data_IF_376657230573
#
_entry.id   IF_376657230573
#
_cell.length_a   1.000
_cell.length_b   1.000
_cell.length_c   1.000
_cell.angle_alpha   90.00
_cell.angle_beta   90.00
_cell.angle_gamma   90.00
#
_symmetry.space_group_name_H-M   'P 1'
#
loop_
_entity.id
_entity.type
_entity.pdbx_description
1 polymer ?
#
# COMPACT_ATOMS: atom_id res chain seq x y z
N UNK A 1 -4.01 14.53 11.06
CA UNK A 1 -2.68 14.29 11.03
C UNK A 1 -2.38 12.84 11.11
N UNK A 2 -2.48 12.93 12.63
CA UNK A 2 -2.46 11.35 12.90
C UNK A 2 -2.49 10.07 11.96
N UNK A 3 -4.05 9.86 11.95
CA UNK A 3 -4.42 9.28 10.62
C UNK A 3 -3.82 8.76 9.70
N UNK A 4 -2.79 9.90 9.21
CA UNK A 4 -2.13 9.68 8.03
C UNK A 4 -0.81 9.05 8.62
N UNK A 5 -0.08 9.89 9.57
CA UNK A 5 1.00 8.81 9.96
C UNK A 5 1.06 7.34 10.11
N UNK A 6 0.28 7.05 10.95
CA UNK A 6 0.01 5.98 11.09
C UNK A 6 -0.08 4.91 9.86
N UNK A 7 -1.04 5.45 8.82
CA UNK A 7 -1.43 4.29 7.54
C UNK A 7 0.04 4.27 6.70
N UNK A 8 0.70 5.88 6.74
CA UNK A 8 1.84 5.23 6.32
C UNK A 8 2.26 4.72 6.95
N UNK A 9 3.03 4.74 8.31
CA UNK A 9 3.91 3.54 8.66
C UNK A 9 3.11 2.25 9.03
N UNK A 10 2.07 2.06 9.08
CA UNK A 10 1.63 0.54 8.82
C UNK A 10 2.09 -0.05 7.55
N UNK A 11 1.42 1.10 6.16
CA UNK A 11 2.10 0.80 5.21
C UNK A 11 3.24 0.00 5.00
N UNK A 12 4.16 1.37 5.53
CA UNK A 12 5.88 1.14 5.19
C UNK A 12 6.23 -0.38 5.85
N UNK A 13 5.70 -0.15 7.19
CA UNK A 13 5.75 -1.50 7.85
C UNK A 13 5.56 -3.22 7.23
N UNK A 14 5.01 -2.91 6.54
CA UNK A 14 4.32 -4.23 5.84
C UNK A 14 5.05 -4.40 4.33
N UNK A 15 5.42 -3.49 4.00
CA UNK A 15 6.39 -3.79 2.58
C UNK A 15 7.85 -3.87 3.29
N UNK A 16 8.61 -3.54 4.25
CA UNK A 16 9.84 -3.85 5.00
C UNK A 16 9.57 -5.34 5.64
N UNK A 17 8.23 -5.39 6.14
CA UNK A 17 7.97 -6.95 6.46
C UNK A 17 8.04 -7.93 5.52
N UNK A 18 7.44 -7.92 4.17
CA UNK A 18 7.27 -8.44 3.12
C UNK A 18 8.66 -8.73 2.59
N UNK A 19 9.90 -7.73 2.29
CA UNK A 19 11.22 -7.95 2.17
C UNK A 19 11.90 -8.85 3.15
N UNK A 20 11.81 -8.53 4.22
CA UNK A 20 12.13 -9.93 5.37
C UNK A 20 11.73 -11.31 5.21
N UNK A 21 10.65 -11.48 4.40
CA UNK A 21 10.30 -12.94 4.37
C UNK A 21 11.56 -13.46 3.66
N UNK A 22 11.88 -14.89 3.21
CA UNK A 22 11.89 -15.80 2.79
C UNK A 22 11.78 -15.94 1.38
N UNK A 23 12.62 -15.81 0.46
CA UNK A 23 12.20 -15.75 -0.97
C UNK A 23 11.87 -17.19 -1.70
N UNK A 24 11.90 -18.08 -0.83
CA UNK A 24 10.67 -19.27 -1.41
C UNK A 24 9.21 -19.18 -0.59
N UNK A 25 9.27 -18.29 0.08
CA UNK A 25 7.54 -18.06 0.61
C UNK A 25 7.24 -16.84 -0.62
N UNK A 26 6.72 -16.27 -1.87
CA UNK A 26 6.24 -15.98 -2.56
C UNK A 26 5.01 -15.42 -2.15
N UNK A 27 3.86 -16.73 -1.79
CA UNK A 27 3.14 -15.88 -1.45
C UNK A 27 2.85 -15.46 0.01
N UNK A 28 3.83 -15.29 0.57
CA UNK A 28 3.67 -14.75 2.20
C UNK A 28 4.46 -12.89 1.61
N UNK A 29 5.14 -13.27 0.94
CA UNK A 29 5.60 -11.56 0.55
C UNK A 29 4.54 -11.14 -0.44
N UNK A 30 3.69 -11.44 -1.29
CA UNK A 30 2.92 -10.90 -2.10
C UNK A 30 0.98 -10.70 -1.25
N UNK A 31 1.20 -11.44 -0.17
CA UNK A 31 0.51 -11.12 1.10
C UNK A 31 0.64 -9.77 1.59
N UNK A 32 1.87 -9.88 2.13
CA UNK A 32 2.38 -8.65 3.01
C UNK A 32 2.34 -6.99 1.79
N UNK A 33 2.92 -7.42 0.69
CA UNK A 33 2.80 -6.31 -0.21
C UNK A 33 1.35 -5.99 -0.77
N UNK A 34 0.46 -7.09 -1.37
CA UNK A 34 -0.71 -6.69 -1.40
C UNK A 34 -1.56 -6.28 0.17
N UNK A 35 -1.69 -6.28 0.86
CA UNK A 35 -2.15 -5.90 2.34
C UNK A 35 -1.65 -4.44 2.83
N UNK A 36 -0.29 -3.91 2.54
CA UNK A 36 0.51 -3.01 2.19
C UNK A 36 -0.01 -1.86 1.16
N UNK A 37 -0.35 -2.33 0.33
CA UNK A 37 -0.94 -1.56 -0.63
C UNK A 37 -2.65 -1.21 -0.48
N UNK A 38 -3.56 -2.02 -0.01
CA UNK A 38 -4.44 -1.98 0.63
C UNK A 38 -4.51 -1.03 1.53
N UNK A 39 -3.49 -0.92 2.52
CA UNK A 39 -3.77 0.37 3.71
C UNK A 39 -3.28 1.68 2.90
N UNK A 40 -2.71 1.62 2.25
CA UNK A 40 -2.05 2.87 1.10
C UNK A 40 -3.15 3.55 0.74
N UNK A 41 -4.01 2.43 0.06
CA UNK A 41 -5.37 3.21 -1.01
C UNK A 41 -6.24 3.58 0.49
N UNK A 42 -6.74 3.00 1.29
CA UNK A 42 -7.85 2.96 2.36
C UNK A 42 -7.58 4.39 3.30
N UNK A 43 -5.50 4.65 3.51
CA UNK A 43 -5.25 5.80 3.93
C UNK A 43 -5.63 7.12 3.30
N UNK A 44 -4.85 7.00 1.61
CA UNK A 44 -5.94 8.24 1.11
C UNK A 44 -6.96 8.47 0.97
N UNK A 45 -8.05 7.33 0.90
CA UNK A 45 -9.40 7.32 0.87
C UNK A 45 -9.90 8.19 2.28
N UNK A 46 -9.58 7.79 3.27
CA UNK A 46 -9.72 8.58 4.73
C UNK A 46 -9.20 9.79 4.74
N UNK A 47 -8.50 10.04 4.25
CA UNK A 47 -7.70 11.12 4.16
C UNK A 47 -8.68 12.49 3.86
N UNK A 48 -8.87 11.96 2.37
CA UNK A 48 -9.49 12.55 1.38
C UNK A 48 -11.17 12.58 2.15
N UNK A 49 -11.53 12.01 2.67
CA UNK A 49 -12.84 11.67 3.30
C UNK A 49 -13.26 12.27 4.35
N UNK A 50 -11.59 12.64 5.59
CA UNK A 50 -12.07 14.09 6.50
C UNK A 50 -11.96 15.35 5.63
N UNK A 51 -11.19 15.48 5.28
CA UNK A 51 -10.76 16.73 4.35
C UNK A 51 -11.41 16.83 3.21
N UNK A 52 -13.14 16.37 3.23
CA UNK A 52 -14.35 16.59 2.25
C UNK A 52 -14.03 16.85 0.83
N UNK A 53 -12.68 16.33 0.48
CA UNK A 53 -12.09 16.47 -0.73
C UNK A 53 -12.95 15.29 -1.73
N UNK A 54 -13.36 15.45 -3.36
CA UNK A 54 -13.84 14.35 -3.79
C UNK A 54 -13.07 13.30 -4.08
N UNK A 55 -13.66 12.03 -3.32
CA UNK A 55 -12.83 10.44 -3.33
C UNK A 55 -11.97 10.44 -4.56
N UNK A 56 -12.62 9.99 -5.86
CA UNK A 56 -12.41 10.03 -7.05
C UNK A 56 -11.81 11.34 -7.70
N UNK A 57 -10.61 11.58 -6.81
CA UNK A 57 -9.55 12.58 -8.13
C UNK A 57 -8.36 11.79 -8.58
N UNK A 58 -7.27 12.30 -9.49
CA UNK A 58 -6.46 11.71 -10.33
C UNK A 58 -5.29 11.31 -9.14
N UNK A 59 -5.62 11.53 -7.75
CA UNK A 59 -4.59 11.15 -6.79
C UNK A 59 -5.00 9.93 -6.30
N UNK A 60 -6.16 9.14 -6.52
CA UNK A 60 -6.51 7.90 -6.69
C UNK A 60 -5.64 6.98 -7.33
N UNK A 61 -5.20 7.32 -7.82
CA UNK A 61 -4.25 7.11 -9.42
C UNK A 61 -2.59 6.53 -8.84
N UNK A 62 -2.27 7.77 -7.63
CA UNK A 62 -1.00 7.44 -7.38
C UNK A 62 -1.35 6.04 -5.91
N UNK A 63 -2.36 5.77 -5.45
CA UNK A 63 -2.64 4.54 -5.31
C UNK A 63 -2.67 3.46 -5.85
N UNK A 64 -2.32 3.13 -6.87
CA UNK A 64 -2.09 1.97 -8.03
C UNK A 64 -0.63 2.25 -7.99
N UNK A 65 -0.29 3.19 -7.86
CA UNK A 65 1.27 3.01 -7.57
C UNK A 65 2.23 1.92 -7.06
N UNK A 66 1.76 1.62 -5.72
CA UNK A 66 1.77 0.44 -4.76
C UNK A 66 1.92 -0.93 -5.14
N UNK A 67 0.62 -0.86 -5.55
CA UNK A 67 0.02 -1.75 -6.04
C UNK A 67 0.59 -2.25 -7.51
N UNK A 68 0.54 -1.38 -8.72
CA UNK A 68 1.84 -1.70 -9.73
C UNK A 68 3.36 -2.20 -9.31
N UNK A 69 3.39 -1.67 -8.47
CA UNK A 69 4.84 -1.60 -7.89
C UNK A 69 5.33 -3.21 -7.48
N UNK A 70 4.58 -3.31 -6.47
CA UNK A 70 4.04 -5.20 -5.88
C UNK A 70 3.98 -5.79 -6.72
N UNK A 71 3.32 -5.79 -8.08
CA UNK A 71 2.64 -6.77 -8.84
C UNK A 71 4.16 -6.85 -10.05
N UNK A 72 4.34 -5.68 -9.88
CA UNK A 72 6.02 -5.82 -11.18
C UNK A 72 6.87 -6.89 -9.92
N UNK A 73 7.13 -5.85 -9.01
CA UNK A 73 8.59 -6.45 -8.30
C UNK A 73 8.37 -8.32 -8.12
N UNK A 74 7.10 -9.06 -7.88
CA UNK A 74 6.94 -10.13 -7.93
C UNK A 74 6.50 -11.21 -9.36
N UNK A 75 6.03 -10.63 -10.35
CA UNK A 75 5.56 -10.92 -11.68
C UNK A 75 6.91 -11.20 -12.61
N UNK A 76 7.53 -9.31 -12.74
CA UNK A 76 8.72 -9.61 -13.19
C UNK A 76 10.45 -10.44 -12.85
N UNK A 77 10.20 -10.50 -11.58
CA UNK A 77 11.49 -10.93 -10.78
C UNK A 77 11.51 -12.67 -11.13
#
# INVERSE_FOLDING_TARGET
MLIITTLIHLTVGLILAADAVDEDRLDAQLGLILLGAAFYVVGIAAVRAINKKPLATWWMLTALIPVAAGLWWVVLR
#
